data_IF_836762953233
#
_entry.id   IF_836762953233
#
_cell.length_a   1.000
_cell.length_b   1.000
_cell.length_c   1.000
_cell.angle_alpha   90.00
_cell.angle_beta   90.00
_cell.angle_gamma   90.00
#
_symmetry.space_group_name_H-M   'P 1'
#
loop_
_entity.id
_entity.type
_entity.pdbx_description
1 polymer ?
#
# COMPACT_ATOMS: atom_id res chain seq x y z
N UNK A 1 0.46 -13.04 -1.62
CA UNK A 1 -1.08 -13.35 -2.46
C UNK A 1 -0.22 -13.70 -3.47
N UNK A 2 -1.38 -14.54 -4.36
CA UNK A 2 -0.88 -14.12 -5.94
C UNK A 2 -2.33 -14.19 -6.72
N UNK A 3 -1.99 -13.96 -8.11
CA UNK A 3 -3.27 -13.78 -9.10
C UNK A 3 -2.74 -14.23 -10.54
N UNK A 4 -3.93 -14.16 -11.04
CA UNK A 4 -3.05 -14.11 -12.33
C UNK A 4 -3.27 -13.37 -13.33
N UNK A 5 -2.43 -12.59 -14.50
CA UNK A 5 -2.32 -11.27 -14.47
C UNK A 5 -1.65 -11.34 -16.57
N UNK A 6 -2.57 -10.87 -17.27
CA UNK A 6 -1.80 -11.51 -18.55
C UNK A 6 -0.63 -10.30 -19.15
N UNK A 7 0.49 -10.80 -19.44
CA UNK A 7 1.79 -9.74 -20.14
C UNK A 7 1.99 -10.55 -21.41
N UNK A 8 1.90 -9.47 -22.39
CA UNK A 8 1.88 -9.53 -23.85
C UNK A 8 0.59 -10.94 -23.89
N UNK A 9 0.83 -11.39 -24.53
CA UNK A 9 0.08 -13.40 -25.06
C UNK A 9 -0.49 -14.26 -24.10
N UNK A 10 0.87 -13.97 -22.69
CA UNK A 10 0.88 -15.56 -21.48
C UNK A 10 -0.10 -14.91 -20.49
N UNK A 11 -0.77 -15.48 -20.03
CA UNK A 11 -1.30 -15.59 -18.44
C UNK A 11 -0.75 -16.08 -17.50
N UNK A 12 0.18 -15.15 -16.58
CA UNK A 12 0.98 -15.94 -15.78
C UNK A 12 0.48 -15.63 -13.96
N UNK A 13 0.63 -16.73 -13.35
CA UNK A 13 0.55 -16.73 -11.95
C UNK A 13 1.47 -15.36 -11.16
N UNK A 14 1.27 -14.44 -10.87
CA UNK A 14 2.04 -13.71 -9.82
C UNK A 14 1.64 -13.11 -8.56
N UNK A 15 2.63 -12.64 -7.54
CA UNK A 15 2.96 -11.98 -6.68
C UNK A 15 1.66 -10.74 -7.10
N UNK A 16 1.21 -9.93 -6.13
CA UNK A 16 0.66 -9.13 -5.73
C UNK A 16 0.95 -8.02 -4.67
N UNK A 17 1.13 -6.93 -4.10
CA UNK A 17 0.77 -6.02 -2.94
C UNK A 17 -0.76 -5.31 -3.41
N UNK A 18 -1.59 -6.02 -2.62
CA UNK A 18 -2.84 -5.70 -1.86
C UNK A 18 -2.85 -3.96 -2.08
N UNK A 19 -3.58 -3.75 -2.93
CA UNK A 19 -3.72 -1.66 -2.41
C UNK A 19 -4.35 -1.36 -1.25
N UNK A 20 -5.37 -2.74 -0.70
CA UNK A 20 -5.60 -2.47 1.05
C UNK A 20 -4.32 -2.44 2.21
N UNK A 21 -3.34 -3.52 1.64
CA UNK A 21 -2.05 -3.70 2.55
C UNK A 21 -0.86 -1.88 2.13
N UNK A 22 -1.00 -1.65 0.87
CA UNK A 22 -0.86 -0.35 1.05
C UNK A 22 -1.14 1.21 1.81
N UNK A 23 -2.48 0.98 1.17
CA UNK A 23 -3.63 1.94 1.68
C UNK A 23 -3.48 1.82 3.74
N UNK A 24 -4.02 0.65 3.79
CA UNK A 24 -3.50 0.74 5.43
C UNK A 24 -2.28 0.73 6.15
N UNK A 25 -1.09 0.88 5.40
CA UNK A 25 -0.16 0.79 6.20
C UNK A 25 0.37 2.55 6.32
N UNK A 26 0.34 3.17 5.15
CA UNK A 26 0.65 4.36 5.17
C UNK A 26 -0.88 5.10 5.86
N UNK A 27 -2.03 4.74 6.05
CA UNK A 27 -3.19 5.15 6.96
C UNK A 27 -2.51 5.34 8.63
N UNK A 28 -2.00 4.17 8.86
CA UNK A 28 -1.15 3.64 10.30
C UNK A 28 -0.21 4.45 10.79
N UNK A 29 0.36 4.82 9.78
CA UNK A 29 1.52 5.44 9.91
C UNK A 29 1.68 7.11 10.11
N UNK A 30 0.62 7.64 9.41
CA UNK A 30 -0.26 9.15 9.58
C UNK A 30 -0.76 9.05 10.61
N UNK A 31 -1.36 8.00 11.31
CA UNK A 31 -1.82 8.04 12.36
C UNK A 31 -1.08 7.95 13.55
N UNK A 32 -0.33 7.32 13.28
CA UNK A 32 0.96 7.29 14.54
C UNK A 32 1.39 8.46 14.65
N UNK A 33 1.80 9.36 13.78
CA UNK A 33 2.45 10.86 13.96
C UNK A 33 1.33 11.69 13.89
N UNK A 34 0.05 11.65 13.79
CA UNK A 34 -0.68 13.01 13.63
C UNK A 34 -1.89 12.93 14.63
N UNK A 35 -1.87 11.68 14.70
CA UNK A 35 -3.56 11.44 15.76
C UNK A 35 -2.75 10.92 17.51
N UNK A 36 -3.68 11.43 17.95
CA UNK A 36 -3.72 11.11 20.09
C UNK A 36 -4.14 9.28 19.97
N UNK A 37 -3.24 8.34 19.99
CA UNK A 37 -3.52 7.41 20.26
C UNK A 37 -3.71 6.92 21.82
N UNK A 38 -4.96 6.29 22.31
CA UNK A 38 -4.77 5.55 23.10
C UNK A 38 -5.24 4.30 23.62
N UNK A 39 -5.18 3.36 24.71
CA UNK A 39 -5.92 2.99 24.93
C UNK A 39 -7.11 2.49 25.60
N UNK A 40 -8.01 1.75 25.19
CA UNK A 40 -9.50 1.75 25.78
C UNK A 40 -9.04 0.57 27.06
N UNK A 41 -9.95 0.15 28.24
CA UNK A 41 -9.73 -0.71 29.17
C UNK A 41 -10.06 -1.78 28.77
N UNK A 42 -9.84 -2.31 27.33
CA UNK A 42 -10.33 -3.49 27.05
C UNK A 42 -8.71 -3.54 25.87
N UNK A 43 -7.88 -2.58 25.71
CA UNK A 43 -6.72 -2.68 25.10
C UNK A 43 -6.62 -2.58 23.28
N UNK A 44 -8.07 -1.86 23.82
CA UNK A 44 -8.25 -1.77 21.66
C UNK A 44 -7.84 0.02 21.82
N UNK A 45 -7.60 0.23 20.28
CA UNK A 45 -6.79 1.57 20.19
C UNK A 45 -8.09 2.42 19.99
N UNK A 46 -7.78 3.50 20.80
CA UNK A 46 -8.80 4.76 20.92
C UNK A 46 -8.17 6.14 19.82
N UNK A 47 -8.46 6.43 19.06
CA UNK A 47 -7.59 6.99 18.58
C UNK A 47 -8.14 8.64 17.97
N UNK A 48 -7.81 9.48 18.36
CA UNK A 48 -8.29 11.03 18.33
C UNK A 48 -7.94 11.74 17.15
N UNK A 49 -8.74 12.98 16.41
CA UNK A 49 -7.54 13.73 15.29
C UNK A 49 -8.28 14.87 15.98
N UNK A 50 -7.14 15.75 16.67
CA UNK A 50 -7.33 17.02 17.47
C UNK A 50 -7.06 18.03 16.68
N UNK A 51 -6.17 18.04 15.53
CA UNK A 51 -5.76 18.97 14.83
C UNK A 51 -6.38 18.92 13.57
N UNK A 52 -6.41 20.53 12.89
CA UNK A 52 -6.78 20.19 11.22
C UNK A 52 -6.29 19.15 10.42
N UNK A 53 -5.08 18.90 10.40
CA UNK A 53 -4.07 17.92 9.67
C UNK A 53 -4.22 16.59 9.91
N UNK A 54 -4.46 16.16 11.23
CA UNK A 54 -5.19 14.69 11.81
C UNK A 54 -6.87 14.28 11.24
N UNK A 55 -7.67 15.70 11.46
CA UNK A 55 -9.19 15.21 10.93
C UNK A 55 -8.64 14.78 9.17
N UNK A 56 -7.69 15.46 8.31
CA UNK A 56 -7.79 15.25 7.27
C UNK A 56 -7.81 13.32 7.03
N UNK A 57 -7.36 12.86 7.98
CA UNK A 57 -6.76 11.17 8.02
C UNK A 57 -8.05 10.48 7.91
N UNK A 58 -8.90 10.36 8.68
CA UNK A 58 -10.75 10.02 8.46
C UNK A 58 -11.07 10.57 6.96
N UNK A 59 -10.81 12.01 6.85
CA UNK A 59 -12.13 12.22 5.35
C UNK A 59 -11.04 11.30 4.37
N UNK A 60 -9.88 11.32 4.43
CA UNK A 60 -8.86 10.82 3.60
C UNK A 60 -9.36 9.07 2.98
N UNK A 61 -9.13 8.65 4.21
CA UNK A 61 -8.90 7.24 4.27
C UNK A 61 -10.41 6.53 4.67
N UNK A 62 -11.53 7.27 4.82
CA UNK A 62 -12.89 6.60 5.93
C UNK A 62 -12.46 6.11 7.30
N UNK A 63 -13.75 6.49 7.60
CA UNK A 63 -13.97 5.89 8.86
C UNK A 63 -14.80 4.78 9.46
N UNK A 64 -14.21 3.76 10.15
CA UNK A 64 -15.11 2.45 10.16
C UNK A 64 -16.55 2.59 10.09
N UNK A 65 -17.16 1.54 10.17
CA UNK A 65 -18.59 1.81 9.63
C UNK A 65 -19.41 1.47 11.12
N UNK A 66 -18.53 1.19 12.33
CA UNK A 66 -19.20 1.57 13.95
C UNK A 66 -19.27 3.12 14.14
N UNK A 67 -18.33 3.72 13.56
CA UNK A 67 -17.92 4.87 14.23
C UNK A 67 -18.97 6.31 13.75
N UNK A 68 -19.81 6.35 12.69
CA UNK A 68 -20.55 7.16 12.00
C UNK A 68 -22.04 6.74 11.35
N UNK A 69 -22.43 6.22 11.98
CA UNK A 69 -24.24 6.57 11.53
C UNK A 69 -24.72 7.71 10.98
N UNK A 70 -24.27 8.58 11.11
CA UNK A 70 -24.99 10.30 10.32
C UNK A 70 -24.53 10.90 9.58
N UNK A 71 -23.10 10.20 9.20
CA UNK A 71 -22.56 11.06 7.41
C UNK A 71 -21.64 10.33 6.63
N UNK A 72 -22.24 10.45 5.25
CA UNK A 72 -21.69 9.96 4.33
C UNK A 72 -20.51 9.98 3.93
N UNK A 73 -19.91 8.97 4.79
CA UNK A 73 -18.51 8.43 4.62
C UNK A 73 -17.90 8.07 3.32
N UNK A 74 -17.79 9.45 2.31
CA UNK A 74 -16.93 9.19 1.02
C UNK A 74 -15.36 8.78 0.85
N UNK A 75 -15.34 7.34 0.93
CA UNK A 75 -13.89 7.65 0.79
C UNK A 75 -13.21 8.18 -0.64
N UNK A 76 -12.77 9.06 -0.17
CA UNK A 76 -11.50 9.96 -1.47
C UNK A 76 -10.46 9.20 -1.95
N UNK A 77 -10.08 8.33 -1.33
CA UNK A 77 -8.60 7.06 -1.63
C UNK A 77 -9.02 6.04 -2.00
N UNK A 78 -8.56 5.80 -3.27
CA UNK A 78 -8.64 4.28 -3.89
C UNK A 78 -6.92 3.86 -4.04
N UNK A 79 -6.42 2.98 -3.51
CA UNK A 79 -5.44 2.44 -4.00
C UNK A 79 -6.01 1.11 -4.47
N UNK A 80 -5.25 0.67 -6.04
CA UNK A 80 -5.25 -0.33 -6.54
C UNK A 80 -4.38 -0.98 -5.87
N UNK A 81 -4.51 -2.66 -6.52
CA UNK A 81 -3.43 -3.81 -6.26
C UNK A 81 -2.29 -3.34 -7.56
N UNK A 82 -1.28 -3.42 -6.65
CA UNK A 82 0.39 -3.47 -7.15
C UNK A 82 0.37 -4.89 -8.27
N UNK A 83 0.81 -4.74 -9.12
CA UNK A 83 0.96 -5.86 -10.10
C UNK A 83 2.38 -5.33 -10.49
N UNK A 84 3.26 -6.86 -10.91
CA UNK A 84 4.68 -6.84 -10.98
C UNK A 84 4.79 -6.31 -12.35
N UNK A 85 5.57 -5.52 -12.96
CA UNK A 85 5.84 -4.59 -14.52
C UNK A 85 5.90 -5.92 -15.25
N UNK A 86 6.04 -5.77 -16.37
CA UNK A 86 6.67 -6.84 -17.80
C UNK A 86 7.82 -7.31 -17.53
N UNK A 87 8.84 -6.21 -17.00
CA UNK A 87 9.99 -6.20 -16.82
C UNK A 87 10.78 -7.22 -15.66
N UNK A 88 9.92 -7.11 -14.63
CA UNK A 88 10.15 -8.24 -13.16
C UNK A 88 9.37 -9.53 -13.62
N UNK A 89 8.51 -9.79 -14.44
CA UNK A 89 7.56 -11.14 -14.65
C UNK A 89 8.70 -11.88 -15.37
N UNK A 90 9.11 -11.01 -16.58
CA UNK A 90 10.80 -11.59 -17.45
C UNK A 90 11.65 -11.81 -17.27
N UNK A 91 12.23 -11.27 -15.95
CA UNK A 91 13.07 -11.57 -15.14
C UNK A 91 13.27 -12.57 -13.89
N UNK A 92 12.64 -12.93 -13.37
CA UNK A 92 11.59 -14.24 -12.56
C UNK A 92 11.61 -15.37 -13.40
N UNK A 93 11.52 -15.58 -14.73
CA UNK A 93 11.85 -16.43 -15.55
C UNK A 93 13.11 -17.03 -15.98
N UNK A 94 13.89 -16.31 -16.07
CA UNK A 94 15.40 -15.97 -16.37
C UNK A 94 16.37 -16.66 -15.21
N UNK A 95 15.73 -17.03 -13.80
CA UNK A 95 15.94 -18.03 -12.94
C UNK A 95 15.05 -18.89 -12.43
N UNK A 96 15.68 -19.89 -12.37
CA UNK A 96 14.78 -21.53 -12.40
C UNK A 96 14.25 -21.81 -10.83
N UNK A 97 15.03 -20.74 -9.76
CA UNK A 97 15.21 -20.92 -8.29
C UNK A 97 14.12 -19.81 -7.92
N UNK A 98 13.61 -19.30 -8.64
CA UNK A 98 12.59 -18.22 -8.52
C UNK A 98 11.31 -18.32 -8.51
N UNK A 99 10.16 -18.85 -8.38
CA UNK A 99 8.92 -20.43 -8.95
C UNK A 99 7.62 -19.22 -8.36
N UNK A 100 6.98 -18.90 -10.09
CA UNK A 100 5.66 -17.46 -10.32
C UNK A 100 5.92 -16.77 -9.16
N UNK A 101 7.29 -16.04 -8.90
CA UNK A 101 7.31 -14.59 -8.33
C UNK A 101 7.90 -14.79 -7.02
N UNK A 102 8.03 -15.62 -6.68
CA UNK A 102 8.74 -15.92 -5.09
C UNK A 102 10.41 -17.07 -5.31
N UNK A 103 10.72 -16.13 -4.06
CA UNK A 103 12.08 -17.11 -3.98
C UNK A 103 11.81 -17.47 -2.38
N UNK A 104 12.68 -18.65 -2.21
CA UNK A 104 12.72 -19.27 -0.77
C UNK A 104 13.84 -19.39 0.31
N UNK A 105 13.42 -18.41 0.87
CA UNK A 105 14.69 -18.01 2.27
C UNK A 105 14.68 -18.84 3.23
N UNK A 106 15.68 -19.56 3.99
CA UNK A 106 15.42 -20.41 5.26
C UNK A 106 15.77 -19.15 5.88
N UNK A 107 15.57 -18.97 7.07
CA UNK A 107 16.17 -18.65 8.30
C UNK A 107 16.11 -19.47 9.79
N UNK A 108 17.58 -19.56 10.10
CA UNK A 108 17.09 -20.41 11.49
C UNK A 108 17.00 -19.59 12.64
N UNK A 109 16.28 -20.44 13.49
CA UNK A 109 15.96 -20.04 14.61
C UNK A 109 16.88 -20.74 15.13
N UNK A 110 18.40 -20.27 16.40
CA UNK A 110 18.67 -20.85 17.25
C UNK A 110 18.42 -20.26 18.50
N UNK A 111 18.35 -21.58 19.07
CA UNK A 111 17.89 -22.21 20.59
C UNK A 111 19.68 -21.38 21.46
N UNK A 112 19.10 -20.08 22.65
CA UNK A 112 20.41 -19.49 22.65
C UNK A 112 20.87 -20.65 23.83
N UNK A 113 20.57 -21.36 24.49
CA UNK A 113 21.48 -22.37 25.54
C UNK A 113 21.66 -23.63 24.72
N UNK A 114 20.66 -24.75 23.61
CA UNK A 114 21.44 -25.60 23.07
C UNK A 114 21.85 -25.63 21.94
N UNK A 115 22.02 -24.48 21.34
CA UNK A 115 22.85 -23.21 19.84
C UNK A 115 21.92 -24.54 18.89
N UNK A 116 20.67 -25.21 18.99
CA UNK A 116 20.26 -26.10 18.30
C UNK A 116 19.28 -25.05 17.37
N UNK A 117 19.58 -25.51 16.02
CA UNK A 117 18.71 -24.63 14.42
C UNK A 117 17.84 -24.89 14.10
N UNK A 118 16.61 -24.29 14.41
CA UNK A 118 15.28 -24.93 13.72
C UNK A 118 14.78 -23.87 12.69
N UNK A 119 15.27 -24.32 11.18
CA UNK A 119 15.37 -23.79 10.28
C UNK A 119 13.54 -23.57 9.84
N UNK A 120 13.37 -22.37 9.19
CA UNK A 120 12.09 -21.54 8.85
C UNK A 120 12.33 -21.32 7.45
N UNK A 121 11.66 -21.65 6.78
CA UNK A 121 11.55 -21.75 4.90
C UNK A 121 10.45 -20.31 5.16
N UNK A 122 10.47 -19.05 4.07
CA UNK A 122 9.51 -17.95 3.93
C UNK A 122 9.69 -17.88 2.97
N UNK A 123 8.89 -17.86 1.90
CA UNK A 123 8.49 -17.50 0.76
C UNK A 123 8.36 -15.78 0.77
N UNK A 124 9.46 -15.47 -0.13
CA UNK A 124 9.21 -13.89 -0.07
C UNK A 124 9.50 -13.45 -1.84
N UNK A 125 8.89 -12.13 -2.07
CA UNK A 125 9.19 -11.36 -3.44
C UNK A 125 11.20 -11.36 -3.46
N UNK A 126 11.18 -11.41 -4.57
CA UNK A 126 12.64 -10.99 -4.56
C UNK A 126 13.22 -9.68 -4.74
N UNK A 127 14.08 -9.45 -4.06
CA UNK A 127 14.98 -7.83 -4.44
C UNK A 127 14.84 -7.29 -5.46
N UNK A 128 14.36 -5.88 -5.57
CA UNK A 128 14.47 -5.04 -7.12
C UNK A 128 13.37 -5.50 -7.76
N UNK A 129 11.94 -6.34 -7.32
CA UNK A 129 10.90 -6.34 -7.79
C UNK A 129 9.90 -5.08 -8.09
N UNK A 130 9.73 -4.67 -9.37
CA UNK A 130 9.31 -3.42 -9.41
C UNK A 130 7.98 -3.69 -10.05
N UNK A 131 6.77 -2.79 -9.03
CA UNK A 131 5.73 -3.67 -8.96
C UNK A 131 4.83 -1.72 -9.55
N UNK A 132 3.52 -1.91 -10.30
CA UNK A 132 2.75 -0.60 -10.73
C UNK A 132 1.82 -0.43 -9.87
N UNK A 133 1.91 0.95 -9.64
CA UNK A 133 1.10 0.95 -8.27
C UNK A 133 0.39 2.62 -8.74
N UNK A 134 -1.41 2.31 -8.75
CA UNK A 134 -2.15 3.26 -8.96
C UNK A 134 -2.55 3.62 -7.89
N UNK A 135 -2.78 5.56 -7.69
CA UNK A 135 -3.80 5.82 -6.63
C UNK A 135 -4.31 6.83 -7.05
N UNK A 136 -5.69 6.63 -6.51
CA UNK A 136 -6.61 7.70 -7.43
C UNK A 136 -7.48 8.56 -6.43
N UNK A 137 -7.66 9.82 -6.47
CA UNK A 137 -7.78 10.73 -5.52
C UNK A 137 -9.05 11.59 -5.86
N UNK A 138 -10.31 11.05 -5.05
CA UNK A 138 -11.89 11.92 -5.56
C UNK A 138 -11.55 13.16 -5.13
N UNK A 139 -11.76 14.52 -5.36
CA UNK A 139 -12.17 15.60 -5.13
C UNK A 139 -13.07 15.82 -4.94
N UNK A 140 -14.06 16.57 -3.85
CA UNK A 140 -15.60 17.00 -4.04
C UNK A 140 -15.55 18.30 -3.49
N UNK A 141 -16.66 19.15 -3.34
CA UNK A 141 -16.65 20.40 -3.09
C UNK A 141 -16.33 20.61 -1.89
N UNK A 142 -15.94 21.44 -1.27
CA UNK A 142 -15.08 21.91 -0.22
C UNK A 142 -14.34 21.13 0.17
N UNK A 143 -13.70 20.55 -0.85
CA UNK A 143 -11.92 19.73 -0.67
C UNK A 143 -11.24 20.61 -0.64
N UNK A 144 -10.10 20.62 0.02
CA UNK A 144 -8.37 21.23 -0.29
C UNK A 144 -7.94 19.94 -0.80
N UNK A 145 -7.92 19.99 -2.21
CA UNK A 145 -7.06 19.58 -3.47
C UNK A 145 -5.29 18.90 -2.83
N UNK A 146 -4.85 19.94 -2.55
CA UNK A 146 -3.42 20.05 -2.03
C UNK A 146 -2.94 19.55 -0.54
N UNK A 147 -4.37 20.13 0.27
CA UNK A 147 -3.81 19.41 1.46
C UNK A 147 -4.01 17.76 1.59
N UNK A 148 -4.87 17.45 0.85
CA UNK A 148 -5.03 15.77 0.85
C UNK A 148 -3.72 14.72 0.05
N UNK A 149 -3.46 15.68 -1.29
CA UNK A 149 -2.58 15.05 -1.97
C UNK A 149 -0.46 15.32 -0.91
N UNK A 150 -0.86 16.36 -0.52
CA UNK A 150 0.11 16.17 0.65
C UNK A 150 0.14 15.57 1.70
N UNK A 151 -0.78 15.20 2.21
CA UNK A 151 -1.38 13.93 3.17
C UNK A 151 -0.76 13.03 2.66
N UNK A 152 -0.85 12.62 1.64
CA UNK A 152 -0.84 11.12 0.80
C UNK A 152 0.57 11.02 0.53
N UNK A 153 1.54 12.28 0.20
CA UNK A 153 2.81 12.13 -0.05
C UNK A 153 3.70 11.73 1.14
N UNK A 154 3.12 12.64 2.23
CA UNK A 154 3.84 12.50 3.60
C UNK A 154 3.59 11.25 4.27
N UNK A 155 2.45 10.65 3.87
CA UNK A 155 2.55 8.90 4.23
C UNK A 155 3.24 8.08 3.57
N UNK A 156 3.72 8.37 1.98
CA UNK A 156 4.34 7.30 1.22
C UNK A 156 5.66 7.91 1.73
N UNK A 157 6.55 8.56 1.91
CA UNK A 157 7.46 8.89 2.74
C UNK A 157 7.65 8.30 3.57
N UNK A 158 6.64 8.22 4.36
CA UNK A 158 7.11 7.17 5.73
C UNK A 158 7.00 5.69 5.68
N UNK A 159 6.43 5.33 4.33
CA UNK A 159 6.52 4.16 4.16
C UNK A 159 7.60 3.51 3.39
N UNK A 160 8.16 4.32 2.85
CA UNK A 160 9.81 4.37 2.22
C UNK A 160 10.83 4.50 3.16
N UNK A 161 10.38 4.83 4.72
CA UNK A 161 11.14 4.35 5.63
C UNK A 161 10.87 3.15 6.67
N UNK A 162 9.71 2.64 6.06
CA UNK A 162 9.29 1.49 7.00
C UNK A 162 9.15 -0.07 5.97
N UNK A 163 8.04 -0.64 6.08
CA UNK A 163 7.81 -1.64 5.11
C UNK A 163 6.43 -2.05 5.12
N UNK A 164 6.13 -2.98 4.31
CA UNK A 164 5.06 -3.93 4.24
C UNK A 164 5.13 -4.99 4.33
N UNK A 165 3.96 -5.96 4.75
CA UNK A 165 3.49 -7.05 5.15
C UNK A 165 4.09 -7.55 6.39
N UNK A 166 4.72 -8.51 6.68
CA UNK A 166 5.42 -9.12 7.59
C UNK A 166 6.79 -9.17 7.98
N UNK A 167 7.14 -9.53 9.02
CA UNK A 167 8.27 -9.25 9.47
C UNK A 167 9.02 -8.36 9.17
N UNK A 168 8.99 -6.84 9.18
CA UNK A 168 9.84 -6.11 8.78
C UNK A 168 10.85 -5.76 9.85
N UNK A 169 10.63 -5.60 10.77
CA UNK A 169 11.89 -6.16 12.20
C UNK A 169 12.77 -6.89 11.84
N UNK A 170 12.54 -8.44 10.53
CA UNK A 170 13.79 -8.98 10.19
C UNK A 170 14.22 -8.34 8.95
N UNK A 171 13.85 -7.26 8.63
CA UNK A 171 14.60 -6.40 7.24
C UNK A 171 13.65 -7.18 5.90
N UNK A 172 12.39 -7.41 6.13
CA UNK A 172 11.45 -7.98 4.95
C UNK A 172 10.41 -6.30 4.81
N UNK A 173 9.79 -6.28 3.47
CA UNK A 173 9.10 -5.96 2.85
C UNK A 173 9.34 -4.31 3.35
N UNK A 174 11.09 -3.76 2.70
CA UNK A 174 11.42 -2.64 2.55
C UNK A 174 10.67 -2.12 1.28
N UNK A 175 9.79 -1.22 1.05
CA UNK A 175 9.73 -0.52 -0.14
C UNK A 175 10.21 0.82 -0.87
N UNK A 176 10.80 1.04 -2.33
CA UNK A 176 10.68 2.10 -2.39
C UNK A 176 9.35 3.02 -3.31
N UNK A 177 8.80 3.69 -2.88
CA UNK A 177 7.30 4.20 -3.96
C UNK A 177 8.20 5.99 -4.61
N UNK A 178 8.11 5.69 -5.62
CA UNK A 178 8.32 6.74 -6.38
C UNK A 178 7.21 7.56 -7.36
N UNK A 179 6.98 8.68 -7.64
CA UNK A 179 6.16 9.30 -8.32
C UNK A 179 7.12 9.61 -9.24
N UNK A 180 7.32 8.81 -9.99
CA UNK A 180 8.59 9.35 -11.58
C UNK A 180 7.71 10.73 -12.36
N UNK A 181 7.95 12.03 -11.98
CA UNK A 181 7.76 13.12 -12.28
C UNK A 181 8.11 13.34 -13.77
N UNK A 182 9.31 12.38 -14.12
CA UNK A 182 9.69 11.88 -15.94
C UNK A 182 9.16 11.57 -16.87
N UNK A 183 8.54 10.33 -16.33
CA UNK A 183 7.23 9.13 -16.69
C UNK A 183 5.54 9.23 -16.09
N UNK A 184 5.93 10.36 -15.64
CA UNK A 184 4.18 10.51 -15.50
C UNK A 184 3.98 11.78 -14.77
N UNK A 185 4.18 13.29 -15.73
CA UNK A 185 4.77 14.56 -15.32
C UNK A 185 3.41 14.95 -14.72
N UNK A 186 2.31 14.78 -14.85
CA UNK A 186 0.79 14.79 -14.12
C UNK A 186 0.14 14.06 -14.10
N UNK A 187 -0.25 14.30 -12.54
CA UNK A 187 -1.68 12.67 -12.23
C UNK A 187 -2.54 13.41 -13.27
N UNK A 188 -3.14 11.87 -13.94
CA UNK A 188 -4.51 12.43 -14.19
C UNK A 188 -5.55 13.22 -14.01
N UNK A 189 -6.07 14.39 -14.21
CA UNK A 189 -7.64 15.18 -13.86
C UNK A 189 -8.60 14.80 -14.77
N UNK A 190 -9.25 14.28 -14.10
CA UNK A 190 -10.68 13.69 -15.28
C UNK A 190 -11.63 14.39 -14.01
N UNK A 191 -12.09 16.06 -14.76
CA UNK A 191 -13.36 16.35 -14.12
C UNK A 191 -14.86 15.94 -14.28
N UNK A 192 -15.84 16.48 -14.17
CA UNK A 192 -17.41 16.00 -14.60
C UNK A 192 -17.54 16.34 -16.01
N UNK A 193 -17.08 16.65 -16.24
CA UNK A 193 -17.26 16.72 -17.98
C UNK A 193 -16.22 16.08 -19.29
N UNK A 194 -15.20 15.50 -18.37
CA UNK A 194 -14.89 14.41 -18.81
C UNK A 194 -15.82 12.90 -19.17
N UNK A 195 -16.47 12.76 -17.96
CA UNK A 195 -17.33 11.53 -17.89
C UNK A 195 -18.37 11.64 -18.54
N UNK A 196 -19.29 13.03 -18.87
CA UNK A 196 -20.78 13.45 -19.70
C UNK A 196 -20.15 13.11 -20.94
N UNK A 197 -18.79 13.35 -21.37
CA UNK A 197 -18.16 13.51 -22.75
C UNK A 197 -18.30 11.93 -23.50
N UNK A 198 -17.60 10.79 -22.41
CA UNK A 198 -17.66 9.26 -22.73
C UNK A 198 -18.97 8.65 -22.37
N UNK A 199 -20.09 9.18 -22.38
CA UNK A 199 -21.40 8.55 -22.67
C UNK A 199 -22.40 8.83 -24.12
N UNK A 200 -21.62 9.72 -24.38
CA UNK A 200 -21.70 10.06 -25.75
C UNK A 200 -21.33 9.10 -27.13
N UNK A 201 -20.60 8.47 -27.06
CA UNK A 201 -19.88 7.58 -27.37
C UNK A 201 -20.00 6.36 -27.51
#
# INVERSE_FOLDING_TARGET
MKTYRKYGDEIKKVPIIPGSSIKGKIRSLLELELADITLDEKGNDIKKYNTEEAKLIPKLFGVGANENENKPNLNRLIVRDAYPTQKTAEKWEENEDIIEGGEVKGENNINRITSAATPRFIERIPSASIFELEIILSVYEGDDKDELKNLIEKGIEKLNDSYIGGSGSRGYGKVKIEFDKHKNPNPEERDKIYYLNKTKE
#
